data_IF_968292827088
#
_entry.id   IF_968292827088
#
_cell.length_a   1.000
_cell.length_b   1.000
_cell.length_c   1.000
_cell.angle_alpha   90.00
_cell.angle_beta   90.00
_cell.angle_gamma   90.00
#
_symmetry.space_group_name_H-M   'P 1'
#
loop_
_entity.id
_entity.type
_entity.pdbx_description
1 polymer ?
#
# COMPACT_ATOMS: atom_id res chain seq x y z
N UNK A 1 -14.26 31.99 7.86
CA UNK A 1 -14.22 30.90 6.85
C UNK A 1 -13.12 29.44 7.28
N UNK A 2 -13.76 28.59 7.62
CA UNK A 2 -12.92 27.55 7.82
C UNK A 2 -11.82 26.61 6.56
N UNK A 3 -10.87 26.18 6.96
CA UNK A 3 -9.89 26.04 5.67
C UNK A 3 -9.40 24.97 6.42
N UNK A 4 -9.52 24.04 5.27
CA UNK A 4 -8.88 22.60 5.24
C UNK A 4 -7.88 22.29 4.37
N UNK A 5 -6.67 21.76 4.53
CA UNK A 5 -5.90 21.64 3.89
C UNK A 5 -5.32 20.16 3.51
N UNK A 6 -5.55 19.71 2.47
CA UNK A 6 -5.55 18.22 2.10
C UNK A 6 -3.82 17.95 1.55
N UNK A 7 -2.67 17.51 2.49
CA UNK A 7 -2.10 17.22 1.96
C UNK A 7 -1.51 16.09 1.14
N UNK A 8 -1.58 15.57 -0.15
CA UNK A 8 -1.45 14.63 -0.98
C UNK A 8 -2.55 13.89 -1.72
N UNK A 9 -2.68 13.94 -2.86
CA UNK A 9 -3.92 13.79 -3.83
C UNK A 9 -3.63 12.62 -4.43
N UNK A 10 -3.72 11.47 -3.61
CA UNK A 10 -3.72 9.93 -3.96
C UNK A 10 -5.11 9.35 -3.54
N UNK A 11 -5.01 8.06 -4.00
CA UNK A 11 -6.58 7.17 -3.31
C UNK A 11 -7.14 8.30 -1.99
N UNK A 12 -6.71 8.51 -1.06
CA UNK A 12 -7.16 8.42 0.09
C UNK A 12 -7.63 10.41 -0.37
N UNK A 13 -6.85 11.41 -0.32
CA UNK A 13 -6.74 12.31 -0.98
C UNK A 13 -8.02 12.68 -1.44
N UNK A 14 -8.26 12.12 -3.13
CA UNK A 14 -9.48 12.07 -3.52
C UNK A 14 -10.77 11.63 -3.09
N UNK A 15 -10.77 10.33 -2.39
CA UNK A 15 -11.62 10.09 -1.89
C UNK A 15 -12.36 11.05 -0.69
N UNK A 16 -11.82 11.40 0.19
CA UNK A 16 -11.55 12.52 1.02
C UNK A 16 -12.32 13.71 0.65
N UNK A 17 -11.53 14.45 -0.39
CA UNK A 17 -11.96 15.35 -1.14
C UNK A 17 -13.29 15.49 -2.13
N UNK A 18 -14.20 14.10 -2.73
CA UNK A 18 -15.58 13.22 -3.03
C UNK A 18 -16.37 13.63 -1.96
N UNK A 19 -16.12 13.17 -0.51
CA UNK A 19 -17.14 13.18 0.25
C UNK A 19 -17.01 14.49 0.73
N UNK A 20 -15.80 15.08 1.10
CA UNK A 20 -16.05 16.97 1.53
C UNK A 20 -17.12 17.96 0.50
N UNK A 21 -16.95 17.20 -0.69
CA UNK A 21 -17.37 18.20 -1.66
C UNK A 21 -19.15 17.51 -1.72
N UNK A 22 -19.37 16.39 -1.72
CA UNK A 22 -20.74 16.20 -1.32
C UNK A 22 -21.25 16.74 0.05
N UNK A 23 -20.76 16.40 1.06
CA UNK A 23 -21.05 17.05 2.33
C UNK A 23 -20.83 18.35 2.42
N UNK A 24 -20.58 19.39 1.53
CA UNK A 24 -20.11 20.63 1.50
C UNK A 24 -20.90 21.79 2.47
N UNK A 25 -20.18 22.55 3.40
CA UNK A 25 -20.43 23.18 4.16
C UNK A 25 -20.38 24.58 3.75
N UNK A 26 -21.00 25.42 3.74
CA UNK A 26 -20.88 26.98 3.51
C UNK A 26 -19.96 27.84 4.54
N UNK A 27 -18.70 28.24 3.75
CA UNK A 27 -18.23 28.88 4.72
C UNK A 27 -16.78 28.20 4.89
N UNK A 28 -16.61 26.76 4.06
CA UNK A 28 -15.43 25.97 4.31
C UNK A 28 -14.52 26.10 2.82
N UNK A 29 -12.78 26.23 2.84
CA UNK A 29 -12.28 26.26 1.94
C UNK A 29 -11.45 25.33 2.10
N UNK A 30 -11.61 24.33 0.62
CA UNK A 30 -10.75 23.28 0.49
C UNK A 30 -9.39 23.26 -0.03
N UNK A 31 -8.14 23.57 0.39
CA UNK A 31 -6.92 23.62 -0.51
C UNK A 31 -6.14 22.23 -0.33
N UNK A 32 -6.09 22.20 -1.81
CA UNK A 32 -5.65 20.64 -2.34
C UNK A 32 -3.92 20.80 -2.85
N UNK A 33 -3.08 20.48 -1.64
CA UNK A 33 -1.35 20.47 -2.24
C UNK A 33 -1.15 18.96 -2.69
N UNK A 34 -0.52 18.91 -3.91
CA UNK A 34 -0.05 17.77 -4.43
C UNK A 34 1.09 18.19 -5.35
N UNK A 35 2.18 17.19 -5.36
CA UNK A 35 3.43 17.47 -6.75
C UNK A 35 3.18 17.38 -7.60
N UNK A 36 2.24 16.24 -7.98
CA UNK A 36 1.80 15.73 -9.33
C UNK A 36 0.20 16.45 -9.53
N UNK A 37 0.09 16.26 -10.46
CA UNK A 37 -1.51 16.64 -12.05
C UNK A 37 -2.08 15.97 -10.58
N UNK A 38 -3.58 16.61 -10.64
CA UNK A 38 -4.75 16.14 -9.49
C UNK A 38 -5.30 14.74 -10.46
N UNK A 39 -5.20 15.22 -11.98
CA UNK A 39 -5.56 14.00 -12.86
C UNK A 39 -4.54 12.68 -12.88
N UNK A 40 -3.65 13.21 -12.29
CA UNK A 40 -2.62 11.41 -12.16
C UNK A 40 -2.98 10.25 -11.21
N UNK A 41 -3.44 9.91 -11.74
CA UNK A 41 -3.73 8.20 -10.66
C UNK A 41 -2.40 7.93 -9.16
N UNK A 42 -2.95 7.53 -8.37
CA UNK A 42 -1.80 7.32 -7.41
C UNK A 42 -0.87 6.23 -8.60
N UNK A 43 0.18 5.76 -7.87
CA UNK A 43 1.73 5.18 -8.07
C UNK A 43 1.20 4.26 -7.86
N UNK A 44 0.03 3.22 -7.21
CA UNK A 44 -0.19 2.02 -6.71
C UNK A 44 -1.44 1.71 -8.09
N UNK A 45 -1.89 2.52 -8.60
CA UNK A 45 -3.15 2.54 -9.44
C UNK A 45 -2.78 2.95 -10.70
N UNK A 46 -1.68 2.94 -11.25
CA UNK A 46 -1.23 3.91 -12.26
C UNK A 46 -1.22 2.78 -13.62
N UNK A 47 -0.95 3.27 -14.70
CA UNK A 47 -0.66 2.18 -15.65
C UNK A 47 1.09 1.93 -15.87
N UNK A 48 1.03 1.83 -15.03
CA UNK A 48 2.65 1.24 -14.76
C UNK A 48 3.24 -0.25 -15.76
N UNK A 49 2.43 -1.01 -15.40
CA UNK A 49 1.85 -2.59 -16.42
C UNK A 49 0.45 -2.85 -16.35
N UNK A 50 0.06 -3.56 -17.41
CA UNK A 50 -1.31 -3.73 -17.39
C UNK A 50 -1.27 -5.07 -16.81
N UNK A 51 -0.30 -5.48 -16.34
CA UNK A 51 -0.05 -7.28 -15.40
C UNK A 51 0.19 -7.12 -14.20
N UNK A 52 -0.07 -5.82 -13.49
CA UNK A 52 -0.12 -5.69 -12.17
C UNK A 52 -1.48 -6.00 -11.49
N UNK A 53 -1.98 -6.83 -11.07
CA UNK A 53 -3.51 -6.95 -10.48
C UNK A 53 -3.66 -6.84 -9.13
N UNK A 54 -5.02 -6.59 -8.87
CA UNK A 54 -5.12 -6.21 -7.46
C UNK A 54 -5.38 -7.59 -6.38
N UNK A 55 -5.26 -7.45 -5.49
CA UNK A 55 -4.74 -8.42 -4.54
C UNK A 55 -6.31 -8.77 -3.30
N UNK A 56 -7.34 -7.74 -4.39
CA UNK A 56 -8.65 -7.40 -3.40
C UNK A 56 -9.83 -8.06 -4.42
N UNK A 57 -10.63 -9.19 -4.23
CA UNK A 57 -11.77 -8.93 -5.04
C UNK A 57 -12.13 -8.13 -5.65
N UNK A 58 -12.92 -7.78 -6.98
CA UNK A 58 -13.71 -6.69 -7.06
C UNK A 58 -15.00 -6.26 -6.37
N UNK A 59 -15.77 -7.04 -5.71
CA UNK A 59 -16.69 -6.69 -4.97
C UNK A 59 -16.36 -5.96 -3.43
N UNK A 60 -15.06 -6.06 -3.45
CA UNK A 60 -14.45 -5.02 -2.16
C UNK A 60 -13.89 -4.14 -2.52
N UNK A 61 -13.72 -3.45 -3.50
CA UNK A 61 -13.18 -2.85 -3.90
C UNK A 61 -13.91 -0.78 -4.36
N UNK A 62 -15.44 -1.41 -3.96
CA UNK A 62 -15.68 0.44 -4.05
C UNK A 62 -15.14 0.98 -3.00
N UNK A 63 -14.68 2.02 -3.52
CA UNK A 63 -13.95 3.40 -3.00
C UNK A 63 -14.81 4.33 -1.75
N UNK A 64 -15.94 3.66 -1.70
CA UNK A 64 -17.08 4.35 -0.82
C UNK A 64 -18.12 2.68 0.28
N UNK A 65 -18.23 3.17 1.38
CA UNK A 65 -18.69 2.19 1.84
C UNK A 65 -20.72 2.54 1.84
N UNK A 66 -20.75 2.91 1.75
CA UNK A 66 -22.44 3.81 1.01
C UNK A 66 -22.63 2.79 -0.12
N UNK A 67 -21.86 2.88 -0.99
CA UNK A 67 -21.83 2.30 -2.39
C UNK A 67 -21.26 1.11 -2.57
N UNK A 68 -21.49 0.47 -2.18
CA UNK A 68 -20.52 -1.25 -1.79
C UNK A 68 -20.20 -1.86 -3.70
N UNK A 69 -20.84 -1.88 -4.29
CA UNK A 69 -21.00 -1.96 -5.68
C UNK A 69 -20.52 -1.05 -6.90
N UNK A 70 -19.91 -0.28 -6.22
CA UNK A 70 -19.54 1.11 -7.50
C UNK A 70 -18.43 0.88 -8.16
N UNK A 71 -17.39 0.15 -7.62
CA UNK A 71 -16.91 -0.44 -8.54
C UNK A 71 -17.09 -1.77 -9.40
N UNK A 72 -17.82 -2.82 -9.14
CA UNK A 72 -18.09 -3.47 -9.76
C UNK A 72 -19.69 -3.19 -10.86
N UNK A 73 -20.03 -1.96 -10.66
CA UNK A 73 -21.22 -1.19 -11.50
C UNK A 73 -20.18 -0.37 -12.89
N UNK A 74 -19.22 -0.34 -12.44
CA UNK A 74 -17.99 0.67 -13.22
C UNK A 74 -17.19 -0.50 -14.07
N UNK A 75 -16.89 -1.50 -13.66
CA UNK A 75 -16.29 -2.60 -14.64
C UNK A 75 -17.53 -3.03 -15.83
N UNK A 76 -18.89 -3.26 -14.83
CA UNK A 76 -19.58 -3.93 -16.02
C UNK A 76 -19.73 -2.87 -17.11
N UNK A 77 -20.09 -1.86 -17.00
CA UNK A 77 -20.46 -0.33 -17.57
C UNK A 77 -19.45 -0.11 -18.61
N UNK A 78 -17.84 0.22 -18.13
CA UNK A 78 -16.99 0.20 -19.01
C UNK A 78 -15.77 -0.84 -19.39
N UNK A 79 -15.89 -1.62 -18.85
CA UNK A 79 -15.11 -2.96 -18.81
C UNK A 79 -15.81 -4.36 -19.11
N UNK A 80 -16.86 -4.47 -19.89
CA UNK A 80 -17.30 -5.61 -20.35
C UNK A 80 -17.04 -6.68 -19.91
N UNK A 81 -16.23 -7.01 -20.91
CA UNK A 81 -15.46 -8.23 -21.82
C UNK A 81 -14.63 -8.70 -20.07
N UNK A 82 -13.80 -7.45 -19.83
CA UNK A 82 -12.95 -8.19 -17.99
C UNK A 82 -13.74 -8.53 -17.18
N UNK A 83 -15.20 -7.67 -17.06
CA UNK A 83 -16.49 -8.13 -15.91
C UNK A 83 -16.64 -9.34 -16.37
N UNK A 84 -16.91 -9.78 -17.30
CA UNK A 84 -17.56 -11.35 -17.74
C UNK A 84 -16.68 -12.20 -17.57
N UNK A 85 -15.00 -12.13 -17.56
CA UNK A 85 -14.35 -12.92 -16.95
C UNK A 85 -14.00 -13.21 -15.18
N UNK A 86 -13.77 -12.05 -15.31
CA UNK A 86 -13.24 -11.77 -13.35
C UNK A 86 -14.30 -12.38 -12.88
N UNK A 87 -15.62 -11.60 -12.94
CA UNK A 87 -16.95 -11.40 -11.94
C UNK A 87 -16.91 -10.86 -10.97
N UNK A 88 -17.31 -10.76 -9.75
CA UNK A 88 -17.44 -9.87 -8.58
C UNK A 88 -16.59 -10.24 -7.53
N UNK A 89 -15.84 -11.92 -7.84
CA UNK A 89 -15.18 -12.45 -7.24
C UNK A 89 -13.55 -12.59 -7.71
N UNK A 90 -13.71 -12.21 -9.07
CA UNK A 90 -12.26 -11.97 -9.47
C UNK A 90 -11.64 -10.60 -9.11
N UNK A 91 -10.27 -10.65 -9.69
CA UNK A 91 -8.93 -9.49 -9.66
C UNK A 91 -8.70 -8.82 -10.50
N UNK A 92 -9.16 -7.57 -10.68
CA UNK A 92 -8.89 -6.70 -11.65
C UNK A 92 -7.60 -6.14 -11.70
N UNK A 93 -6.90 -5.85 -13.17
CA UNK A 93 -6.06 -5.18 -12.93
C UNK A 93 -5.61 -4.00 -12.02
N UNK A 94 -4.58 -3.17 -11.95
CA UNK A 94 -4.40 -2.18 -10.57
C UNK A 94 -4.70 -0.82 -11.59
N UNK A 95 -4.36 -0.45 -12.96
CA UNK A 95 -4.80 0.59 -13.69
C UNK A 95 -6.18 0.58 -14.02
N UNK A 96 -6.78 -0.22 -14.04
CA UNK A 96 -8.57 0.41 -13.98
C UNK A 96 -8.98 0.43 -13.06
N UNK A 97 -8.61 0.24 -12.04
CA UNK A 97 -9.15 0.57 -10.64
C UNK A 97 -8.39 2.10 -10.75
N UNK A 98 -7.42 2.57 -11.07
CA UNK A 98 -7.03 4.01 -11.45
C UNK A 98 -8.11 4.87 -12.29
N UNK A 99 -8.59 4.15 -13.27
CA UNK A 99 -9.53 4.95 -14.07
C UNK A 99 -11.14 4.65 -13.59
N UNK A 100 -11.61 3.71 -12.93
CA UNK A 100 -12.50 4.04 -11.64
C UNK A 100 -12.54 5.31 -10.74
N UNK A 101 -11.05 5.61 -10.10
CA UNK A 101 -10.95 6.52 -9.23
C UNK A 101 -11.32 7.73 -9.76
N UNK A 102 -10.63 7.81 -11.17
CA UNK A 102 -10.50 9.45 -11.72
C UNK A 102 -11.92 9.51 -12.19
N UNK A 103 -12.71 8.72 -13.16
CA UNK A 103 -14.03 8.70 -13.29
C UNK A 103 -14.34 9.22 -11.92
N UNK A 104 -14.68 8.51 -10.77
CA UNK A 104 -15.41 9.57 -9.69
C UNK A 104 -14.97 10.58 -9.14
N UNK A 105 -14.00 10.98 -9.43
CA UNK A 105 -13.32 11.90 -9.26
C UNK A 105 -13.34 13.18 -10.75
N UNK A 106 -14.16 12.97 -11.16
CA UNK A 106 -13.99 13.70 -12.82
C UNK A 106 -15.85 14.41 -12.16
N UNK A 107 -16.59 13.10 -11.57
CA UNK A 107 -17.97 14.05 -11.34
C UNK A 107 -18.06 13.92 -10.68
N UNK A 108 -17.27 14.21 -9.46
CA UNK A 108 -17.22 15.04 -8.58
C UNK A 108 -16.90 16.39 -8.45
N UNK A 109 -16.01 16.66 -8.97
CA UNK A 109 -15.41 17.72 -10.01
C UNK A 109 -16.56 18.81 -10.35
N UNK A 110 -17.00 18.15 -11.29
CA UNK A 110 -18.27 18.63 -12.23
C UNK A 110 -19.35 18.90 -10.80
N UNK A 111 -20.11 17.80 -10.28
CA UNK A 111 -21.00 18.67 -8.78
C UNK A 111 -20.64 19.47 -7.90
N UNK A 112 -18.80 19.45 -7.61
CA UNK A 112 -18.62 20.49 -6.81
C UNK A 112 -18.58 21.94 -7.26
N UNK A 113 -18.28 22.12 -8.86
CA UNK A 113 -18.59 23.28 -9.49
C UNK A 113 -20.00 24.06 -9.44
N UNK A 114 -20.99 23.18 -9.63
CA UNK A 114 -22.09 23.50 -9.62
C UNK A 114 -22.55 23.96 -8.45
N UNK A 115 -22.14 23.30 -6.96
CA UNK A 115 -22.56 23.51 -5.86
C UNK A 115 -21.99 24.77 -5.25
N UNK A 116 -21.05 25.57 -6.20
CA UNK A 116 -20.15 26.67 -5.76
C UNK A 116 -19.57 26.15 -4.81
N UNK A 117 -18.39 24.78 -4.96
CA UNK A 117 -17.37 24.65 -3.35
C UNK A 117 -16.49 25.40 -3.81
N UNK A 118 -15.96 25.78 -2.30
CA UNK A 118 -14.79 26.50 -2.77
C UNK A 118 -13.43 25.87 -2.10
N UNK A 119 -12.89 25.52 -2.91
CA UNK A 119 -11.24 24.74 -3.26
C UNK A 119 -10.49 25.28 -4.49
N UNK A 120 -9.40 24.71 -3.96
CA UNK A 120 -8.20 24.86 -4.62
C UNK A 120 -7.31 24.14 -5.01
N UNK A 121 -6.72 23.69 -6.07
CA UNK A 121 -5.49 23.17 -6.42
C UNK A 121 -4.16 23.70 -6.25
N UNK A 122 -3.27 23.14 -5.45
CA UNK A 122 -1.83 23.79 -5.93
C UNK A 122 -0.92 23.15 -5.46
N UNK A 123 -0.58 22.94 -7.27
CA UNK A 123 0.31 21.72 -7.57
C UNK A 123 2.05 22.02 -7.04
N UNK A 124 2.18 22.16 -5.60
CA UNK A 124 3.34 22.30 -5.08
C UNK A 124 3.61 21.27 -3.72
N UNK A 125 4.55 21.51 -3.27
CA UNK A 125 5.32 20.31 -2.06
C UNK A 125 5.25 21.60 -0.90
N UNK A 126 4.19 20.75 -0.05
CA UNK A 126 4.32 21.70 1.36
C UNK A 126 6.02 20.79 2.22
N UNK A 127 6.70 21.70 2.13
CA UNK A 127 8.13 21.67 3.14
C UNK A 127 8.09 21.72 4.99
N UNK A 128 6.82 22.36 5.07
CA UNK A 128 6.61 22.46 6.73
C UNK A 128 5.51 22.56 7.07
N UNK A 129 5.33 22.09 8.43
CA UNK A 129 4.41 22.76 8.80
C UNK A 129 4.39 22.74 10.33
N UNK A 130 3.61 23.78 11.08
CA UNK A 130 4.26 24.63 12.20
C UNK A 130 2.51 25.89 12.94
N UNK A 131 2.89 26.02 14.04
CA UNK A 131 1.87 26.73 14.57
C UNK A 131 2.40 27.95 15.39
N UNK A 132 1.95 28.57 14.82
CA UNK A 132 2.20 30.09 15.44
C UNK A 132 1.99 30.60 15.60
N UNK A 133 0.63 30.64 16.58
CA UNK A 133 -0.80 31.28 17.14
C UNK A 133 -1.78 30.08 16.48
N UNK A 134 -1.11 30.50 15.09
CA UNK A 134 -2.22 30.15 14.05
C UNK A 134 -1.62 28.47 13.22
N UNK A 135 -2.31 27.41 12.92
CA UNK A 135 -1.85 26.05 12.13
C UNK A 135 -1.52 26.87 10.37
N UNK A 136 -0.60 27.00 10.51
CA UNK A 136 0.10 27.16 9.08
C UNK A 136 1.23 25.72 8.26
N UNK A 137 1.41 26.13 6.66
CA UNK A 137 2.33 25.27 6.15
C UNK A 137 2.90 26.04 5.32
N UNK A 138 4.06 25.56 5.21
CA UNK A 138 5.13 26.40 4.20
C UNK A 138 5.13 25.51 2.87
N UNK A 139 5.18 26.01 1.40
CA UNK A 139 5.54 25.56 0.40
C UNK A 139 7.07 25.70 0.37
N UNK A 140 7.60 24.35 -0.97
CA UNK A 140 8.86 24.37 -1.54
C UNK A 140 9.38 25.97 -2.14
N UNK A 141 8.24 27.05 -2.47
CA UNK A 141 8.60 28.41 -3.05
C UNK A 141 8.73 29.25 -2.28
N UNK A 142 8.11 28.90 -1.04
CA UNK A 142 8.30 29.80 0.16
C UNK A 142 6.44 30.44 0.60
N UNK A 143 5.71 30.17 -0.28
CA UNK A 143 4.11 30.44 -0.06
C UNK A 143 3.48 30.27 1.37
N UNK A 144 2.92 30.94 2.03
CA UNK A 144 2.82 29.95 3.42
C UNK A 144 1.14 30.15 3.34
N UNK A 145 0.11 29.13 4.35
CA UNK A 145 -0.91 29.19 4.67
C UNK A 145 -1.62 28.56 5.98
N UNK A 146 -2.31 29.65 6.41
CA UNK A 146 -2.83 29.71 7.25
C UNK A 146 -3.77 28.62 7.08
N UNK A 147 -4.26 27.58 8.23
CA UNK A 147 -5.31 26.77 7.81
C UNK A 147 -5.70 26.06 9.18
N UNK A 148 -7.39 25.77 9.27
CA UNK A 148 -7.68 25.18 10.44
C UNK A 148 -7.75 23.96 10.46
N UNK A 149 -7.51 23.05 9.85
CA UNK A 149 -7.53 22.01 9.83
C UNK A 149 -6.49 21.32 8.67
N UNK A 150 -5.48 20.17 8.81
CA UNK A 150 -4.78 19.63 7.69
C UNK A 150 -4.88 18.06 7.90
N UNK A 151 -4.96 17.66 6.79
CA UNK A 151 -5.37 16.08 6.48
C UNK A 151 -3.89 16.02 5.99
N UNK A 152 -3.11 14.92 6.22
CA UNK A 152 -1.89 14.15 5.99
C UNK A 152 -2.55 13.26 5.14
N UNK A 153 -2.24 13.03 3.91
CA UNK A 153 -3.06 11.93 3.07
C UNK A 153 -2.09 11.46 2.03
N UNK A 154 -0.92 11.60 2.10
CA UNK A 154 0.87 11.57 1.68
C UNK A 154 0.97 9.83 1.49
N UNK A 155 1.63 9.33 0.39
CA UNK A 155 1.92 7.98 0.28
C UNK A 155 2.94 7.40 0.31
N UNK A 156 3.33 6.38 0.82
CA UNK A 156 4.67 5.60 0.88
C UNK A 156 5.42 5.90 0.26
N UNK A 157 6.87 5.80 0.34
CA UNK A 157 7.87 5.35 -0.21
C UNK A 157 8.18 4.20 -0.13
N UNK A 158 8.88 3.70 -1.62
CA UNK A 158 9.43 2.27 -1.71
C UNK A 158 10.11 2.08 -0.68
N UNK A 159 10.84 0.98 0.10
CA UNK A 159 11.43 1.15 1.35
C UNK A 159 12.92 0.60 0.30
N UNK A 160 14.35 1.41 0.81
CA UNK A 160 15.15 1.10 0.06
C UNK A 160 16.24 0.39 0.99
N UNK A 161 17.37 -0.26 0.21
CA UNK A 161 18.71 -1.19 1.07
C UNK A 161 19.18 -0.20 2.01
N UNK A 162 19.78 -0.55 3.06
CA UNK A 162 20.60 0.20 4.08
C UNK A 162 21.85 0.89 3.69
N UNK A 163 22.46 0.56 2.50
CA UNK A 163 23.65 0.91 1.52
C UNK A 163 23.22 1.90 0.54
N UNK A 164 24.10 2.70 0.10
CA UNK A 164 23.74 3.11 -1.09
C UNK A 164 24.57 1.99 -2.15
N UNK A 165 23.29 2.17 -3.22
CA UNK A 165 24.00 1.42 -5.22
C UNK A 165 23.16 1.96 -6.12
N UNK A 166 24.19 2.14 -6.84
CA UNK A 166 23.61 2.93 -8.10
C UNK A 166 24.07 1.69 -9.14
N UNK A 167 23.52 1.52 -10.45
CA UNK A 167 23.30 1.02 -11.52
C UNK A 167 22.21 1.48 -12.74
N UNK A 168 22.71 1.09 -13.89
CA UNK A 168 21.95 1.79 -14.98
C UNK A 168 20.95 0.29 -15.33
N UNK A 169 21.68 -0.83 -14.58
CA UNK A 169 20.78 -1.77 -14.60
C UNK A 169 19.78 -2.11 -13.49
N UNK A 170 19.64 -1.24 -12.88
CA UNK A 170 19.25 -1.81 -11.63
C UNK A 170 17.84 -0.44 -11.09
N UNK A 171 16.54 -1.12 -10.78
CA UNK A 171 15.45 -0.43 -11.16
C UNK A 171 14.83 -0.04 -9.56
N UNK A 172 15.49 0.76 -8.78
CA UNK A 172 15.36 1.28 -7.54
C UNK A 172 13.85 1.68 -6.77
N UNK A 173 13.08 1.96 -7.48
CA UNK A 173 11.64 2.25 -7.10
C UNK A 173 10.74 1.65 -8.25
N UNK A 174 10.01 0.92 -7.94
CA UNK A 174 8.96 0.01 -8.74
C UNK A 174 7.76 1.33 -9.57
N UNK A 175 8.05 2.71 -8.96
CA UNK A 175 6.92 3.38 -9.26
C UNK A 175 7.68 4.99 -10.08
N UNK A 176 8.80 4.32 -10.55
CA UNK A 176 9.86 5.13 -11.68
C UNK A 176 9.55 4.88 -12.88
N UNK A 177 9.96 6.17 -13.56
CA UNK A 177 10.02 6.23 -15.34
C UNK A 177 11.21 4.59 -15.29
N UNK A 178 12.14 4.32 -14.88
CA UNK A 178 12.98 3.40 -15.17
C UNK A 178 12.18 2.05 -15.02
N UNK A 179 11.56 1.43 -13.94
CA UNK A 179 10.56 0.57 -13.73
C UNK A 179 9.31 0.62 -15.49
N UNK A 180 8.99 1.87 -15.77
CA UNK A 180 8.26 1.86 -16.47
C UNK A 180 8.96 1.07 -18.19
N UNK A 181 10.19 2.15 -18.20
CA UNK A 181 10.53 1.37 -19.16
C UNK A 181 11.29 -0.39 -18.85
N UNK A 182 11.82 -0.15 -18.26
CA UNK A 182 11.84 -1.89 -17.53
C UNK A 182 10.83 -2.93 -17.79
N UNK A 183 9.65 -2.07 -17.71
CA UNK A 183 8.67 -3.25 -18.18
C UNK A 183 7.53 -3.54 -19.06
N UNK A 184 8.28 -1.91 -20.03
CA UNK A 184 7.88 -2.22 -21.71
C UNK A 184 8.98 -2.88 -22.60
N UNK A 185 10.13 -2.69 -21.62
CA UNK A 185 11.25 -3.46 -22.39
C UNK A 185 12.37 -4.36 -21.98
N UNK A 186 11.25 -5.30 -21.20
CA UNK A 186 12.27 -6.37 -20.32
C UNK A 186 13.35 -6.42 -21.15
N UNK A 187 14.54 -7.52 -20.35
CA UNK A 187 15.40 -8.00 -20.68
C UNK A 187 15.55 -9.56 -21.20
N UNK A 188 14.81 -9.67 -21.82
CA UNK A 188 14.14 -11.32 -22.28
C UNK A 188 15.10 -12.24 -21.79
N UNK A 189 16.38 -12.02 -22.21
CA UNK A 189 17.18 -13.74 -22.05
C UNK A 189 18.34 -13.28 -21.13
N UNK A 190 18.29 -12.22 -20.02
CA UNK A 190 19.10 -12.01 -19.05
C UNK A 190 18.62 -12.45 -17.68
N UNK A 191 19.48 -13.06 -16.69
CA UNK A 191 19.50 -12.83 -15.67
C UNK A 191 19.22 -11.80 -14.27
N UNK A 192 17.48 -11.70 -13.65
CA UNK A 192 17.07 -10.62 -13.19
C UNK A 192 16.98 -11.30 -11.57
N UNK A 193 17.77 -10.25 -10.99
CA UNK A 193 17.65 -10.68 -9.14
C UNK A 193 16.55 -9.74 -8.97
N UNK A 194 15.31 -10.22 -7.70
CA UNK A 194 14.61 -9.56 -7.57
C UNK A 194 14.93 -9.12 -5.62
N UNK A 195 15.26 -8.40 -5.15
CA UNK A 195 15.04 -7.92 -3.57
C UNK A 195 13.94 -7.83 -3.27
N UNK A 196 13.44 -8.77 -2.17
CA UNK A 196 12.34 -9.16 -1.79
C UNK A 196 11.26 -10.48 -2.69
N UNK A 197 10.86 -11.10 -2.23
CA UNK A 197 9.89 -12.30 -2.30
C UNK A 197 8.32 -11.47 -2.43
N UNK A 198 7.46 -10.57 -2.09
CA UNK A 198 6.17 -10.32 -2.03
C UNK A 198 5.29 -9.93 -2.98
N UNK A 199 4.34 -9.31 -2.91
CA UNK A 199 3.30 -9.40 -3.54
C UNK A 199 3.58 -8.59 -4.54
N UNK A 200 4.85 -7.54 -4.89
CA UNK A 200 5.87 -6.49 -5.73
C UNK A 200 6.72 -7.49 -6.56
N UNK A 201 7.17 -8.24 -5.76
CA UNK A 201 7.71 -9.78 -7.07
C UNK A 201 6.68 -10.00 -7.48
N UNK A 202 6.35 -10.49 -7.20
CA UNK A 202 5.07 -11.47 -7.94
C UNK A 202 5.00 -10.68 -8.87
N UNK A 203 4.14 -9.33 -8.71
CA UNK A 203 3.56 -7.97 -10.04
C UNK A 203 5.16 -8.26 -11.07
N UNK A 204 6.09 -8.16 -10.63
CA UNK A 204 7.39 -7.92 -11.63
C UNK A 204 7.61 -9.29 -12.16
N UNK A 205 7.58 -10.02 -11.43
CA UNK A 205 7.67 -11.88 -12.07
C UNK A 205 6.06 -11.65 -13.36
N UNK A 206 5.27 -11.58 -13.06
CA UNK A 206 3.49 -11.76 -13.92
C UNK A 206 4.02 -10.99 -15.31
N UNK A 207 4.27 -9.51 -15.14
CA UNK A 207 4.97 -8.63 -15.89
C UNK A 207 6.23 -9.28 -17.01
N UNK A 208 7.31 -9.60 -16.51
CA UNK A 208 7.93 -10.28 -17.15
C UNK A 208 7.35 -11.43 -18.51
N UNK A 209 6.88 -11.99 -17.43
CA UNK A 209 6.28 -13.44 -17.95
C UNK A 209 4.84 -13.23 -19.47
N UNK A 210 4.45 -11.80 -18.86
CA UNK A 210 3.42 -11.60 -20.23
C UNK A 210 4.42 -11.08 -21.28
N UNK A 211 5.35 -10.63 -21.28
CA UNK A 211 6.22 -10.04 -22.12
C UNK A 211 7.16 -10.88 -23.06
N UNK A 212 6.71 -12.16 -22.38
CA UNK A 212 7.68 -13.41 -22.93
C UNK A 212 8.68 -13.42 -22.85
N UNK A 213 9.28 -13.41 -21.52
CA UNK A 213 10.35 -13.05 -20.87
C UNK A 213 11.02 -14.70 -20.96
N UNK A 214 11.96 -15.05 -21.22
CA UNK A 214 13.02 -16.77 -21.27
C UNK A 214 13.93 -16.46 -20.35
N UNK A 215 14.86 -15.36 -20.09
CA UNK A 215 16.01 -15.62 -18.92
C UNK A 215 15.73 -15.74 -17.64
N UNK A 216 16.40 -16.05 -17.10
CA UNK A 216 16.22 -16.38 -15.57
C UNK A 216 16.16 -15.29 -13.91
N UNK A 217 15.23 -15.95 -13.30
CA UNK A 217 14.62 -14.83 -12.37
C UNK A 217 15.43 -15.62 -10.63
N UNK A 218 15.93 -14.32 -10.06
CA UNK A 218 16.17 -15.22 -8.86
C UNK A 218 15.88 -14.28 -7.62
N UNK A 219 14.85 -14.52 -6.91
CA UNK A 219 14.04 -13.79 -5.77
C UNK A 219 14.83 -13.96 -4.69
N UNK A 220 15.38 -12.94 -4.02
CA UNK A 220 16.27 -12.87 -2.32
C UNK A 220 15.39 -12.30 -1.76
N UNK A 221 14.91 -12.59 -0.53
CA UNK A 221 14.69 -12.58 0.53
C UNK A 221 14.62 -13.01 1.83
N UNK A 222 14.85 -12.51 3.08
CA UNK A 222 15.26 -12.62 4.68
C UNK A 222 14.80 -14.38 5.14
N UNK A 223 13.39 -14.51 4.63
CA UNK A 223 12.50 -15.67 4.61
C UNK A 223 12.45 -16.76 3.70
N UNK A 224 12.97 -16.45 2.28
CA UNK A 224 12.72 -17.46 1.36
C UNK A 224 11.09 -17.51 0.84
N UNK A 225 10.08 -16.95 1.49
CA UNK A 225 8.94 -17.15 1.60
C UNK A 225 8.02 -15.95 0.43
N UNK A 226 6.85 -16.87 -0.69
CA UNK A 226 6.39 -16.14 -1.32
C UNK A 226 4.60 -16.28 -0.62
N UNK A 227 4.16 -15.18 -0.98
CA UNK A 227 2.54 -14.91 -0.90
C UNK A 227 2.01 -15.97 -0.65
N UNK A 228 1.06 -16.59 -0.04
CA UNK A 228 0.09 -17.59 -0.35
C UNK A 228 -0.81 -17.57 -1.70
N UNK A 229 -1.95 -18.26 -2.29
CA UNK A 229 -3.09 -18.62 -2.83
C UNK A 229 -3.82 -17.75 -2.14
N UNK A 230 -4.87 -16.74 -2.71
CA UNK A 230 -5.69 -16.56 -2.09
C UNK A 230 -6.67 -17.15 -1.92
N UNK A 231 -7.81 -17.76 -0.63
CA UNK A 231 -8.83 -18.49 -0.13
C UNK A 231 -10.38 -18.22 -0.28
N UNK A 232 -11.22 -18.41 -0.81
CA UNK A 232 -12.48 -18.48 -0.41
C UNK A 232 -12.64 -19.31 0.20
N UNK A 233 -13.16 -19.57 1.55
CA UNK A 233 -13.49 -20.16 2.22
C UNK A 233 -14.89 -19.81 3.51
N UNK A 234 -15.50 -20.94 4.02
CA UNK A 234 -16.00 -20.50 5.38
C UNK A 234 -15.51 -19.98 6.56
N UNK A 235 -16.18 -18.88 6.88
CA UNK A 235 -15.48 -18.26 8.32
C UNK A 235 -15.22 -19.10 9.26
N UNK A 236 -13.56 -18.93 10.01
CA UNK A 236 -13.45 -19.36 11.34
C UNK A 236 -13.87 -18.95 12.62
N UNK A 237 -14.93 -18.71 13.18
CA UNK A 237 -15.22 -17.88 14.49
C UNK A 237 -14.45 -18.58 15.61
N UNK A 238 -13.32 -18.61 15.48
CA UNK A 238 -12.19 -18.90 16.49
C UNK A 238 -11.83 -17.80 17.25
N UNK A 239 -11.46 -16.61 16.36
CA UNK A 239 -10.51 -14.96 17.82
C UNK A 239 -11.44 -14.12 18.32
N UNK A 240 -11.62 -14.05 18.59
CA UNK A 240 -12.63 -12.60 19.60
C UNK A 240 -11.88 -11.31 19.95
N UNK A 241 -12.03 -10.40 20.24
CA UNK A 241 -11.52 -8.94 20.21
C UNK A 241 -10.98 -9.16 21.59
N UNK A 242 -11.90 -10.03 22.55
CA UNK A 242 -11.49 -10.19 23.82
C UNK A 242 -10.30 -10.99 24.09
N UNK A 243 -9.94 -12.16 23.26
CA UNK A 243 -8.42 -12.27 23.30
C UNK A 243 -7.62 -11.59 23.55
N UNK A 244 -6.93 -10.57 22.80
CA UNK A 244 -6.36 -9.50 22.93
C UNK A 244 -5.43 -9.26 23.98
N UNK A 245 -6.43 -9.42 25.38
CA UNK A 245 -6.06 -9.25 26.34
C UNK A 245 -4.86 -10.08 27.05
N UNK A 246 -5.24 -11.67 26.49
CA UNK A 246 -4.41 -12.47 27.01
C UNK A 246 -3.29 -12.42 25.98
N UNK A 247 -2.72 -11.63 25.13
CA UNK A 247 -1.73 -11.33 24.49
C UNK A 247 -1.36 -11.87 23.04
N UNK A 248 -0.61 -11.92 21.94
CA UNK A 248 -0.38 -12.83 20.87
C UNK A 248 0.56 -14.03 21.76
N UNK A 249 0.64 -14.23 22.32
CA UNK A 249 1.19 -15.74 22.14
C UNK A 249 0.54 -16.61 22.85
N UNK A 250 -0.68 -16.01 23.27
CA UNK A 250 -1.78 -16.53 23.83
C UNK A 250 -2.88 -17.11 22.16
N UNK A 251 -2.80 -15.98 21.75
CA UNK A 251 -3.77 -16.09 19.81
C UNK A 251 -3.03 -17.19 19.44
N UNK A 252 -1.77 -17.20 19.32
CA UNK A 252 -0.99 -18.09 18.38
C UNK A 252 -1.35 -19.69 18.86
N UNK A 253 -1.42 -20.04 20.08
CA UNK A 253 -1.27 -21.34 20.99
C UNK A 253 -2.76 -21.66 20.24
N UNK A 254 -3.45 -20.36 20.58
CA UNK A 254 -5.47 -21.39 20.30
C UNK A 254 -5.49 -21.15 19.12
N UNK A 255 -4.51 -21.20 17.74
CA UNK A 255 -4.90 -20.95 16.47
C UNK A 255 -3.92 -22.43 16.14
N UNK A 256 -3.16 -22.57 17.10
CA UNK A 256 -2.06 -24.11 16.56
C UNK A 256 -2.71 -24.92 17.07
N UNK A 257 -3.33 -24.99 18.55
CA UNK A 257 -4.75 -25.52 19.03
C UNK A 257 -5.37 -26.28 18.02
N UNK A 258 -6.14 -24.96 17.46
CA UNK A 258 -7.52 -25.67 16.77
C UNK A 258 -7.29 -26.50 15.49
N UNK A 259 -6.23 -25.81 15.07
CA UNK A 259 -5.80 -26.23 13.63
C UNK A 259 -5.31 -27.72 14.02
N UNK A 260 -4.45 -28.15 14.79
CA UNK A 260 -4.10 -29.66 15.68
C UNK A 260 -5.34 -30.18 15.08
N UNK A 261 -6.80 -30.01 16.03
CA UNK A 261 -7.78 -30.92 15.92
C UNK A 261 -8.87 -30.72 15.05
N UNK A 262 -8.90 -29.63 14.43
CA UNK A 262 -9.48 -29.73 12.74
C UNK A 262 -8.42 -29.37 11.55
N UNK A 263 -7.53 -30.58 11.15
CA UNK A 263 -6.97 -30.63 10.47
C UNK A 263 -7.54 -30.58 8.65
N UNK A 264 -8.99 -30.14 8.86
CA UNK A 264 -9.86 -29.82 7.52
C UNK A 264 -9.80 -28.62 7.19
N UNK A 265 -9.22 -27.45 8.29
CA UNK A 265 -8.65 -25.88 8.09
C UNK A 265 -7.02 -25.98 7.80
N UNK A 266 -7.14 -24.75 6.95
CA UNK A 266 -6.00 -23.79 6.73
C UNK A 266 -6.14 -22.40 7.39
N UNK A 267 -4.42 -22.69 7.66
CA UNK A 267 -4.26 -21.34 8.54
C UNK A 267 -4.51 -20.09 7.57
N UNK A 268 -4.61 -19.98 6.26
CA UNK A 268 -5.17 -18.49 6.02
C UNK A 268 -6.65 -18.44 5.89
N UNK A 269 -7.43 -19.40 6.56
CA UNK A 269 -9.06 -19.29 6.64
C UNK A 269 -9.15 -18.48 7.94
N UNK A 270 -8.25 -19.34 9.36
CA UNK A 270 -8.31 -18.61 10.44
C UNK A 270 -7.72 -16.98 9.93
N UNK A 271 -6.63 -16.79 9.05
CA UNK A 271 -6.51 -15.78 9.34
C UNK A 271 -7.39 -14.69 8.50
N UNK A 272 -8.09 -15.09 7.58
CA UNK A 272 -8.73 -14.36 6.68
C UNK A 272 -10.13 -13.98 7.56
N UNK A 273 -10.49 -14.55 8.40
CA UNK A 273 -11.55 -14.86 9.55
C UNK A 273 -11.18 -13.61 10.44
N UNK A 274 -10.13 -13.22 10.84
CA UNK A 274 -10.36 -12.38 12.11
C UNK A 274 -9.95 -11.16 11.32
N UNK A 275 -9.90 -10.89 9.56
CA UNK A 275 -9.26 -9.81 9.43
C UNK A 275 -10.90 -8.63 9.66
N UNK A 276 -11.62 -8.65 10.03
CA UNK A 276 -12.98 -7.76 9.85
C UNK A 276 -12.63 -7.35 11.78
N UNK A 277 -11.78 -7.94 12.54
CA UNK A 277 -11.17 -7.36 14.16
C UNK A 277 -9.81 -7.43 14.20
N UNK A 278 -9.20 -7.29 13.01
CA UNK A 278 -7.74 -7.39 13.22
C UNK A 278 -7.62 -6.09 13.92
N UNK A 279 -7.98 -4.64 13.64
CA UNK A 279 -7.88 -3.22 13.88
C UNK A 279 -8.15 -3.27 15.39
N UNK A 280 -9.10 -3.79 15.97
CA UNK A 280 -9.59 -4.07 17.54
C UNK A 280 -8.93 -5.13 18.23
N UNK A 281 -8.22 -6.02 17.65
CA UNK A 281 -6.88 -7.07 18.12
C UNK A 281 -5.98 -5.79 18.35
N UNK A 282 -5.24 -5.17 17.38
CA UNK A 282 -4.39 -4.67 17.39
C UNK A 282 -4.25 -3.42 18.00
N UNK A 283 -5.82 -2.25 18.90
CA UNK A 283 -6.12 -1.55 19.53
C UNK A 283 -5.69 -2.34 20.86
N UNK A 284 -6.22 -3.12 21.43
CA UNK A 284 -6.51 -4.12 22.60
C UNK A 284 -4.92 -4.49 22.83
N UNK A 285 -4.13 -4.61 22.19
CA UNK A 285 -3.07 -5.58 22.69
C UNK A 285 -1.67 -4.27 22.97
N UNK A 286 -1.21 -4.46 24.26
CA UNK A 286 -0.35 -3.46 24.98
C UNK A 286 1.30 -3.25 24.14
N UNK A 287 2.14 -2.44 24.15
CA UNK A 287 3.03 -2.42 23.35
C UNK A 287 4.34 -3.48 22.97
N UNK A 288 4.16 -4.11 24.37
CA UNK A 288 5.34 -5.02 24.46
C UNK A 288 4.51 -6.29 23.48
N UNK A 289 3.25 -6.52 23.49
CA UNK A 289 2.60 -7.68 22.62
C UNK A 289 2.65 -6.94 21.29
N UNK A 290 2.66 -5.61 20.69
CA UNK A 290 2.56 -5.11 19.24
C UNK A 290 4.25 -5.34 19.06
N UNK A 291 4.95 -4.84 19.85
CA UNK A 291 6.25 -5.20 19.92
C UNK A 291 6.90 -6.81 19.62
N UNK A 292 6.20 -7.62 19.99
CA UNK A 292 6.29 -9.54 19.74
C UNK A 292 6.05 -9.66 18.50
N UNK A 293 5.06 -8.87 18.18
CA UNK A 293 4.33 -9.30 17.03
C UNK A 293 5.62 -8.47 15.55
N UNK A 294 5.53 -7.34 15.66
CA UNK A 294 6.05 -6.90 14.91
C UNK A 294 7.69 -7.76 14.52
N UNK A 295 8.36 -8.11 15.64
CA UNK A 295 9.41 -8.63 15.24
C UNK A 295 9.58 -9.78 15.16
N UNK A 296 8.67 -10.62 15.50
CA UNK A 296 8.56 -12.34 15.33
C UNK A 296 7.46 -12.81 14.33
N UNK A 297 6.50 -12.06 14.12
CA UNK A 297 5.16 -12.76 13.65
C UNK A 297 4.38 -11.73 11.76
N UNK A 298 5.29 -10.56 11.95
CA UNK A 298 4.91 -9.65 10.36
C UNK A 298 5.08 -10.65 9.60
N UNK A 299 6.33 -11.18 9.20
CA UNK A 299 6.75 -11.92 7.97
C UNK A 299 5.64 -13.20 7.90
N UNK A 300 4.98 -13.93 8.74
CA UNK A 300 4.16 -14.79 8.78
C UNK A 300 2.37 -14.27 8.39
N UNK A 301 2.82 -13.23 9.15
CA UNK A 301 1.44 -12.50 9.00
C UNK A 301 1.19 -12.17 7.31
N UNK A 302 1.90 -11.17 7.12
CA UNK A 302 1.79 -10.97 6.06
C UNK A 302 1.61 -12.01 4.54
N UNK A 303 2.42 -12.92 4.39
CA UNK A 303 2.51 -14.18 3.51
C UNK A 303 0.83 -14.77 3.71
N UNK A 304 0.35 -15.28 4.68
CA UNK A 304 -1.26 -15.49 5.04
C UNK A 304 -2.39 -14.50 4.84
N UNK A 305 -1.90 -13.45 5.51
CA UNK A 305 -2.88 -12.25 4.96
C UNK A 305 -2.96 -11.53 4.00
N UNK A 306 -2.13 -11.15 3.09
CA UNK A 306 -1.63 -10.77 2.07
C UNK A 306 -1.60 -11.57 1.05
N UNK A 307 -2.56 -12.23 0.79
CA UNK A 307 -2.36 -13.80 -0.81
C UNK A 307 -2.36 -13.22 -1.85
N UNK A 308 -2.30 -13.74 -2.91
CA UNK A 308 -1.66 -13.40 -4.28
C UNK A 308 -3.17 -14.44 -4.90
N UNK A 309 -3.86 -13.77 -6.58
CA UNK A 309 -4.76 -14.24 -6.83
C UNK A 309 -4.07 -15.79 -7.52
N UNK A 310 -5.05 -16.87 -7.27
CA UNK A 310 -4.47 -18.35 -7.34
C UNK A 310 -3.76 -18.02 -8.84
N UNK A 311 -4.17 -17.81 -9.77
CA UNK A 311 -3.62 -17.99 -11.18
C UNK A 311 -2.41 -17.18 -10.84
N UNK A 312 -2.31 -16.44 -10.52
CA UNK A 312 -0.54 -15.47 -10.09
C UNK A 312 0.26 -16.48 -9.45
N UNK A 313 -0.21 -16.99 -8.54
CA UNK A 313 0.72 -17.93 -7.59
C UNK A 313 0.76 -19.14 -8.57
N UNK A 314 0.09 -19.92 -9.22
CA UNK A 314 0.19 -21.09 -9.83
C UNK A 314 1.48 -20.62 -10.69
N UNK A 315 1.45 -19.62 -12.02
CA UNK A 315 1.98 -19.21 -12.89
C UNK A 315 3.22 -19.06 -11.92
N UNK A 316 3.28 -18.70 -11.14
CA UNK A 316 4.84 -18.89 -10.45
C UNK A 316 5.56 -19.81 -9.58
N UNK A 317 4.36 -20.60 -9.39
CA UNK A 317 4.50 -22.39 -9.21
C UNK A 317 5.47 -22.72 -10.35
N UNK A 318 4.63 -22.41 -11.34
CA UNK A 318 5.00 -23.21 -12.60
C UNK A 318 6.71 -22.97 -12.63
N UNK A 319 6.73 -21.73 -13.07
CA UNK A 319 7.99 -20.96 -13.04
C UNK A 319 9.26 -21.58 -12.17
N UNK A 320 8.70 -22.09 -11.13
CA UNK A 320 10.13 -22.61 -9.91
C UNK A 320 10.00 -24.35 -10.43
N UNK A 321 8.89 -24.76 -10.48
CA UNK A 321 9.28 -26.27 -11.33
C UNK A 321 10.09 -26.34 -12.76
N UNK A 322 9.64 -25.12 -13.63
CA UNK A 322 10.59 -25.33 -14.93
C UNK A 322 12.34 -24.50 -14.89
N UNK A 323 12.71 -24.52 -13.25
CA UNK A 323 14.03 -24.05 -13.02
C UNK A 323 13.78 -22.27 -13.22
N UNK A 324 12.92 -21.67 -14.25
CA UNK A 324 12.90 -20.56 -14.76
C UNK A 324 13.33 -19.62 -12.87
N UNK A 325 12.61 -19.80 -12.39
CA UNK A 325 12.41 -18.76 -10.69
C UNK A 325 12.91 -19.41 -9.48
N UNK A 326 13.85 -18.99 -9.32
CA UNK A 326 14.78 -19.67 -7.83
C UNK A 326 14.51 -18.52 -7.01
N UNK A 327 13.97 -19.31 -5.54
CA UNK A 327 13.53 -18.35 -4.32
C UNK A 327 14.70 -18.76 -3.18
N UNK A 328 15.54 -17.60 -3.15
CA UNK A 328 16.77 -17.46 -2.23
C UNK A 328 16.61 -17.28 -0.55
N UNK A 329 16.65 -17.85 0.49
CA UNK A 329 16.94 -17.33 1.69
C UNK A 329 17.80 -16.74 2.15
N UNK A 330 17.57 -15.62 2.28
CA UNK A 330 19.15 -14.73 2.63
C UNK A 330 19.10 -13.21 3.19
N UNK A 331 19.92 -12.89 4.00
CA UNK A 331 19.96 -11.07 3.87
C UNK A 331 21.17 -10.85 3.18
N UNK A 332 20.80 -10.02 2.34
CA UNK A 332 21.92 -9.18 1.58
C UNK A 332 22.81 -8.10 2.41
N UNK A 333 24.37 -8.38 2.88
CA UNK A 333 25.22 -7.84 3.25
C UNK A 333 25.69 -6.76 2.32
N UNK A 334 25.65 -6.87 0.90
CA UNK A 334 26.45 -5.89 -0.14
C UNK A 334 26.04 -6.29 -1.28
N UNK A 335 25.77 -4.91 -2.53
CA UNK A 335 25.45 -4.86 -3.70
C UNK A 335 26.47 -4.03 -4.72
N UNK A 336 27.65 -4.78 -5.26
CA UNK A 336 28.20 -3.61 -6.05
C UNK A 336 27.87 -4.61 -7.96
N UNK A 337 28.87 -3.39 -8.67
CA UNK A 337 28.94 -3.81 -9.84
C UNK A 337 30.47 -4.64 -10.03
N UNK A 338 30.10 -5.42 -10.81
CA UNK A 338 30.95 -6.20 -11.58
C UNK A 338 31.01 -6.60 -13.18
N UNK A 339 31.75 -6.03 -13.60
CA UNK A 339 31.86 -5.48 -14.91
C UNK A 339 30.45 -4.88 -15.31
N UNK A 340 29.89 -5.84 -16.47
CA UNK A 340 28.53 -5.33 -16.45
C UNK A 340 26.94 -6.35 -15.87
N UNK A 341 27.97 -6.79 -14.70
CA UNK A 341 26.88 -7.73 -13.63
C UNK A 341 27.03 -6.77 -12.29
N UNK A 342 26.00 -7.32 -11.60
CA UNK A 342 25.39 -7.15 -10.62
C UNK A 342 25.74 -7.97 -9.67
N UNK A 343 26.62 -7.82 -8.19
CA UNK A 343 27.03 -9.01 -7.61
C UNK A 343 26.52 -8.74 -6.53
N UNK A 344 25.80 -9.43 -5.96
CA UNK A 344 24.88 -9.87 -4.41
C UNK A 344 25.32 -9.93 -3.44
N UNK A 345 26.25 -10.40 -2.71
CA UNK A 345 26.87 -10.63 -1.51
C UNK A 345 25.47 -11.19 -0.48
N UNK A 346 25.10 -12.69 -0.27
CA UNK A 346 24.72 -13.07 1.00
C UNK A 346 25.61 -13.43 2.11
N UNK A 347 25.30 -13.74 3.03
CA UNK A 347 26.19 -14.77 4.10
C UNK A 347 26.61 -16.34 3.47
N UNK A 348 25.95 -16.31 2.70
CA UNK A 348 25.94 -18.27 1.78
C UNK A 348 26.40 -18.31 0.87
N UNK A 349 26.40 -17.14 -0.34
CA UNK A 349 26.81 -17.23 -1.40
C UNK A 349 27.17 -15.69 -2.24
N UNK A 350 27.64 -15.71 -3.05
CA UNK A 350 27.40 -14.75 -4.31
C UNK A 350 26.74 -14.94 -5.36
N UNK A 351 26.01 -14.04 -5.62
CA UNK A 351 25.03 -14.05 -6.85
C UNK A 351 25.22 -12.99 -7.55
N UNK A 352 25.02 -13.20 -8.96
CA UNK A 352 25.59 -12.71 -10.41
C UNK A 352 24.42 -12.64 -10.94
N UNK A 353 23.48 -11.64 -11.20
CA UNK A 353 22.40 -10.43 -11.97
C UNK A 353 23.02 -9.92 -13.24
N UNK A 354 21.98 -9.97 -14.26
CA UNK A 354 22.11 -8.92 -15.46
C UNK A 354 21.64 -7.68 -15.06
N UNK A 355 20.19 -8.07 -14.35
CA UNK A 355 19.52 -6.91 -13.97
C UNK A 355 19.22 -6.97 -12.25
N UNK A 356 19.05 -5.50 -11.86
CA UNK A 356 18.62 -6.14 -10.50
C UNK A 356 17.22 -5.25 -10.13
N UNK A 357 16.40 -5.26 -9.53
CA UNK A 357 14.60 -4.98 -9.06
C UNK A 357 14.55 -4.88 -7.48
N UNK A 358 14.39 -3.82 -7.20
CA UNK A 358 13.56 -3.70 -5.24
C UNK A 358 12.45 -4.08 -5.86
N UNK A 359 12.03 -4.99 -5.04
CA UNK A 359 11.05 -5.56 -4.74
C UNK A 359 10.62 -5.78 -3.02
N UNK A 360 11.49 -4.58 -2.33
CA UNK A 360 10.93 -4.44 -0.95
C UNK A 360 10.02 -3.91 -1.20
N UNK A 361 8.75 -3.56 0.27
CA UNK A 361 7.46 -3.07 0.35
C UNK A 361 7.87 -1.46 0.89
N UNK A 362 6.80 -0.77 1.21
CA UNK A 362 6.99 0.22 1.64
C UNK A 362 7.54 0.79 3.37
N UNK A 363 8.23 1.94 2.98
CA UNK A 363 9.32 2.48 4.25
C UNK A 363 8.33 2.98 5.21
N UNK A 364 8.40 2.12 6.62
CA UNK A 364 7.65 2.35 7.60
C UNK A 364 8.26 3.13 8.62
N UNK A 365 9.29 4.26 7.63
CA UNK A 365 10.49 4.85 9.19
C UNK A 365 10.36 6.27 8.72
N UNK A 366 9.28 7.23 9.75
CA UNK A 366 9.12 8.31 9.53
C UNK A 366 10.17 9.23 9.11
N UNK A 367 11.30 9.30 10.06
CA UNK A 367 12.64 9.91 9.82
C UNK A 367 13.10 10.24 7.93
N UNK A 368 12.59 8.98 7.61
CA UNK A 368 12.99 9.03 6.08
C UNK A 368 11.78 9.83 4.95
N UNK A 369 10.80 10.48 5.81
CA UNK A 369 10.08 11.23 5.56
C UNK A 369 10.36 12.66 5.49
N UNK A 370 10.89 14.04 4.64
CA UNK A 370 11.11 15.17 5.36
C UNK A 370 10.09 16.11 6.14
N UNK A 371 8.93 15.94 5.46
CA UNK A 371 7.55 16.77 6.29
C UNK A 371 7.21 15.83 7.66
N UNK A 372 7.38 14.45 7.36
CA UNK A 372 7.35 14.39 9.04
C UNK A 372 7.89 14.20 10.15
N UNK A 373 9.51 13.90 9.46
CA UNK A 373 10.67 14.60 10.19
C UNK A 373 10.80 16.35 11.04
N UNK A 374 10.20 16.97 10.34
CA UNK A 374 9.89 18.47 10.23
C UNK A 374 8.72 18.65 11.31
N UNK A 375 7.46 17.42 10.76
CA UNK A 375 6.37 17.65 11.90
C UNK A 375 6.59 17.43 13.14
N UNK A 376 7.63 16.31 13.56
CA UNK A 376 7.93 15.59 14.76
C UNK A 376 8.99 16.93 15.63
N UNK A 377 9.35 17.41 14.60
CA UNK A 377 10.53 18.43 15.33
C UNK A 377 10.09 19.12 16.03
N UNK A 378 8.97 19.66 15.40
CA UNK A 378 8.09 20.93 15.58
C UNK A 378 6.84 20.22 16.76
N UNK A 379 7.14 18.79 17.17
CA UNK A 379 6.05 18.39 18.46
C UNK A 379 4.72 18.00 17.94
N UNK A 380 4.24 18.25 16.52
CA UNK A 380 2.92 18.80 15.63
C UNK A 380 3.06 16.75 16.09
N UNK A 381 3.73 16.03 15.63
CA UNK A 381 3.66 14.47 15.55
C UNK A 381 4.52 13.75 16.04
N UNK A 382 4.57 12.80 16.82
CA UNK A 382 5.32 11.78 17.50
C UNK A 382 5.39 10.31 17.20
N UNK A 383 6.79 9.58 17.25
CA UNK A 383 6.71 8.19 17.43
C UNK A 383 5.39 7.72 17.78
N UNK A 384 4.75 6.52 16.80
CA UNK A 384 4.79 5.48 17.55
C UNK A 384 4.96 3.97 16.79
N UNK A 385 4.37 3.02 17.27
CA UNK A 385 5.46 1.40 17.78
C UNK A 385 5.66 1.47 16.03
N UNK A 386 4.98 2.01 14.75
CA UNK A 386 5.74 1.99 13.32
C UNK A 386 5.63 2.85 12.75
N UNK A 387 4.91 3.81 12.91
CA UNK A 387 5.22 4.91 12.01
C UNK A 387 4.60 6.58 12.84
N UNK A 388 3.71 7.09 12.98
CA UNK A 388 3.58 8.79 13.70
C UNK A 388 2.37 8.31 14.37
N UNK A 389 2.34 9.26 14.92
CA UNK A 389 0.32 9.91 15.40
C UNK A 389 0.38 11.02 15.55
N UNK A 390 -0.94 11.58 15.46
CA UNK A 390 -1.12 13.22 15.67
C UNK A 390 -0.58 13.29 17.45
N UNK A 391 0.01 14.76 17.26
CA UNK A 391 0.09 15.28 18.92
C UNK A 391 -1.02 16.61 18.65
N UNK A 392 -1.30 17.18 17.88
CA UNK A 392 -2.45 17.87 17.09
C UNK A 392 -3.52 17.63 17.11
N UNK A 393 -4.68 17.76 17.75
CA UNK A 393 -5.99 17.65 17.35
C UNK A 393 -6.69 18.58 15.97
N UNK A 394 -5.95 19.60 15.54
CA UNK A 394 -6.75 19.87 14.00
C UNK A 394 -5.65 19.20 12.94
N UNK A 395 -4.73 18.10 13.18
CA UNK A 395 -3.93 17.74 11.87
C UNK A 395 -4.28 15.67 12.43
N UNK A 396 -4.73 15.34 11.35
CA UNK A 396 -5.14 14.54 11.13
C UNK A 396 -4.42 13.78 10.03
N UNK A 397 -4.73 12.28 10.34
CA UNK A 397 -3.51 11.20 9.47
C UNK A 397 -4.31 10.30 8.81
N UNK A 398 -4.02 10.09 7.29
CA UNK A 398 -5.12 9.61 7.05
C UNK A 398 -4.34 8.01 5.96
N UNK A 399 -5.03 7.00 5.94
CA UNK A 399 -4.52 5.37 5.11
C UNK A 399 -3.46 5.30 5.85
N UNK A 400 -2.42 5.39 4.77
CA UNK A 400 -0.60 4.53 5.54
C UNK A 400 -0.26 4.88 6.77
N UNK A 401 -0.72 6.40 6.98
CA UNK A 401 0.18 6.97 8.05
C UNK A 401 -0.55 6.26 9.56
N UNK A 402 -1.85 5.93 9.29
CA UNK A 402 -2.32 5.24 10.60
C UNK A 402 -1.98 3.66 11.09
N UNK A 403 -0.91 3.49 9.98
CA UNK A 403 -0.38 1.55 10.29
C UNK A 403 0.03 1.95 11.73
N UNK A 404 0.46 2.22 13.05
CA UNK A 404 1.08 2.41 14.18
C UNK A 404 -0.30 2.23 15.16
N UNK A 405 -1.10 2.76 14.74
CA UNK A 405 -2.49 3.11 15.30
C UNK A 405 -3.55 1.10 14.56
N UNK A 406 -3.50 1.59 13.69
CA UNK A 406 -5.03 0.63 13.12
C UNK A 406 -3.96 -0.57 12.62
N UNK A 407 -2.67 -0.62 12.37
CA UNK A 407 -1.78 -1.89 11.92
C UNK A 407 -2.80 -2.04 10.22
N UNK A 408 -3.78 -2.43 9.71
CA UNK A 408 -4.28 -2.62 9.23
C UNK A 408 -5.06 -1.90 8.14
N UNK A 409 -4.22 -1.59 7.38
CA UNK A 409 -5.35 0.27 7.00
C UNK A 409 -4.43 0.72 5.57
N UNK A 410 -3.76 -0.52 4.96
CA UNK A 410 -3.16 0.15 3.29
C UNK A 410 -4.09 -0.49 2.42
N UNK A 411 -5.39 -0.89 2.86
CA UNK A 411 -5.90 -1.95 0.98
C UNK A 411 -7.64 -0.95 1.39
N UNK A 412 -8.04 -0.96 0.03
CA UNK A 412 -8.74 -0.47 -0.12
C UNK A 412 -10.04 -0.05 0.94
N UNK A 413 -10.54 -1.69 1.35
CA UNK A 413 -11.23 -1.73 2.20
C UNK A 413 -11.16 -0.55 3.62
N UNK A 414 -10.04 -0.74 4.31
CA UNK A 414 -9.71 -0.58 5.26
C UNK A 414 -9.74 1.49 5.22
N UNK A 415 -8.74 1.83 4.37
CA UNK A 415 -8.83 3.08 3.68
C UNK A 415 -10.16 3.59 3.83
N UNK A 416 -11.49 3.15 3.37
CA UNK A 416 -12.67 4.11 2.86
C UNK A 416 -13.16 4.26 4.68
N UNK A 417 -12.94 3.24 5.20
CA UNK A 417 -13.04 3.86 7.01
C UNK A 417 -12.53 4.85 7.30
N UNK A 418 -11.26 4.42 7.14
CA UNK A 418 -10.59 5.71 7.27
C UNK A 418 -10.97 7.03 6.80
N UNK A 419 -11.04 7.27 5.41
CA UNK A 419 -11.47 8.49 5.14
C UNK A 419 -12.66 8.73 5.79
N UNK A 420 -13.81 7.93 5.94
CA UNK A 420 -15.22 8.11 6.59
C UNK A 420 -14.86 8.78 8.01
N UNK A 421 -14.12 7.91 8.74
CA UNK A 421 -13.68 8.48 10.37
C UNK A 421 -13.33 10.25 9.86
N UNK A 422 -12.51 10.97 8.98
CA UNK A 422 -11.72 11.75 9.29
C UNK A 422 -12.88 12.60 8.67
N UNK A 423 -13.73 12.06 7.41
CA UNK A 423 -15.08 13.42 7.21
C UNK A 423 -15.56 13.38 8.31
N UNK A 424 -15.89 12.52 9.62
CA UNK A 424 -16.99 13.03 10.54
C UNK A 424 -16.22 13.85 11.25
N UNK A 425 -14.88 14.02 11.65
CA UNK A 425 -14.22 15.01 12.51
C UNK A 425 -14.34 16.07 12.07
N UNK A 426 -14.06 16.56 10.72
CA UNK A 426 -13.52 17.77 9.54
C UNK A 426 -15.46 18.78 9.69
N UNK A 427 -16.39 17.81 9.45
CA UNK A 427 -17.69 18.54 9.41
C UNK A 427 -18.63 18.53 11.03
#
# INVERSE_FOLDING_TARGET
MKTIAIIGFGFCGKTLFIKLSKNYQPKTKILIFSKSHYSLSSAAFSELSPSYILNVPAKKMSAFLDRENDFCDFLEKYHSTLWTEIGENGFAPRYIYGQYIDYILEAALVEAKEKAVDFEFINQEVVRVFEEGELALELENGDCYEVDDIVLATSFKQAQMPFEFNSKNFVKDLWSETSINFHQNPPLNKTIGLIGSGLSAVDVILSLKKNKFIGNIIAISRHGNLPKKSFLSAKVDLIKVADAKNGVLFLCLKIRKFLRENPQFDLRQVIGSIRNITQELWHNFDEKNKQLFLRRLISYWNIFRHCAPIDSVEMVENMIIDGQLVVKKGSIENIENVGEKISITTKNEEILVDHLVNCLGFEFRADKYRLLSQMMSEQLLKKDCIMVKSNHPKIHLLGGLNIGRDFECTAVPELRLSVSDVVGKLL
#
